data_IF_042982550101
#
_entry.id   IF_042982550101
#
_cell.length_a   1.000
_cell.length_b   1.000
_cell.length_c   1.000
_cell.angle_alpha   90.00
_cell.angle_beta   90.00
_cell.angle_gamma   90.00
#
_symmetry.space_group_name_H-M   'P 1'
#
loop_
_entity.id
_entity.type
_entity.pdbx_description
1 polymer ?
#
# COMPACT_ATOMS: atom_id res chain seq x y z
N UNK A 1 8.02 -18.00 -15.67
CA UNK A 1 7.78 -17.58 -14.42
C UNK A 1 6.79 -16.02 -14.87
N UNK A 2 7.89 -15.34 -15.43
CA UNK A 2 7.26 -14.23 -15.73
C UNK A 2 6.45 -14.22 -16.57
N UNK A 3 6.41 -14.63 -17.99
CA UNK A 3 5.32 -15.18 -19.02
C UNK A 3 4.23 -15.55 -18.81
N UNK A 4 4.13 -16.09 -17.65
CA UNK A 4 2.61 -16.73 -16.93
C UNK A 4 2.35 -15.61 -16.56
N UNK A 5 2.93 -14.54 -15.60
CA UNK A 5 2.27 -13.59 -15.14
C UNK A 5 1.81 -12.73 -16.40
N UNK A 6 2.75 -12.59 -17.22
CA UNK A 6 1.66 -11.64 -18.34
C UNK A 6 0.57 -12.11 -19.19
N UNK A 7 0.73 -13.18 -19.21
CA UNK A 7 -0.27 -14.29 -19.89
C UNK A 7 -1.68 -13.76 -18.87
N UNK A 8 -1.33 -14.13 -17.73
CA UNK A 8 -2.50 -13.73 -17.15
C UNK A 8 -3.18 -11.86 -16.85
N UNK A 9 -1.84 -11.56 -16.68
CA UNK A 9 -2.61 -10.15 -16.81
C UNK A 9 -3.80 -9.57 -18.29
N UNK A 10 -2.86 -10.48 -19.39
CA UNK A 10 -3.62 -10.42 -20.89
C UNK A 10 -4.93 -11.17 -20.80
N UNK A 11 -5.16 -12.11 -19.66
CA UNK A 11 -6.01 -12.49 -19.51
C UNK A 11 -7.00 -11.90 -18.79
N UNK A 12 -7.02 -11.38 -18.16
CA UNK A 12 -7.93 -10.58 -16.95
C UNK A 12 -8.23 -9.33 -17.83
N UNK A 13 -7.33 -8.45 -18.53
CA UNK A 13 -8.20 -7.55 -19.32
C UNK A 13 -8.45 -7.90 -20.38
N UNK A 14 -8.46 -9.22 -20.96
CA UNK A 14 -9.92 -9.36 -21.80
C UNK A 14 -11.23 -10.31 -20.88
N UNK A 15 -10.92 -10.09 -20.17
CA UNK A 15 -12.21 -10.78 -19.53
C UNK A 15 -13.12 -9.16 -19.17
N UNK A 16 -12.42 -8.41 -18.81
CA UNK A 16 -13.21 -7.25 -18.96
C UNK A 16 -14.12 -6.72 -20.25
N UNK A 17 -13.05 -6.78 -21.07
CA UNK A 17 -13.88 -6.63 -22.69
C UNK A 17 -14.65 -7.00 -22.96
N UNK A 18 -14.71 -8.58 -22.63
CA UNK A 18 -15.98 -9.71 -23.06
C UNK A 18 -17.30 -9.29 -23.10
N UNK A 19 -18.13 -8.11 -24.34
CA UNK A 19 -19.10 -8.29 -23.86
C UNK A 19 -20.25 -9.52 -24.31
N UNK A 20 -20.31 -10.18 -22.99
CA UNK A 20 -21.22 -11.33 -22.86
C UNK A 20 -22.95 -10.96 -22.71
N UNK A 21 -23.44 -11.53 -23.50
CA UNK A 21 -24.55 -10.90 -23.03
C UNK A 21 -25.93 -12.09 -22.22
N UNK A 22 -25.28 -12.82 -21.40
CA UNK A 22 -25.32 -13.85 -20.13
C UNK A 22 -24.66 -13.38 -19.01
N UNK A 23 -23.83 -12.72 -18.94
CA UNK A 23 -23.24 -12.22 -17.79
C UNK A 23 -23.10 -11.21 -17.29
N UNK A 24 -23.66 -10.97 -16.11
CA UNK A 24 -23.65 -9.69 -15.09
C UNK A 24 -22.50 -8.59 -15.10
N UNK A 25 -22.02 -7.47 -15.33
CA UNK A 25 -21.14 -6.80 -14.81
C UNK A 25 -20.40 -7.07 -13.53
N UNK A 26 -20.85 -7.33 -12.77
CA UNK A 26 -20.46 -8.10 -11.19
C UNK A 26 -18.96 -9.06 -11.53
N UNK A 27 -20.17 -10.08 -12.23
CA UNK A 27 -19.17 -11.37 -12.25
C UNK A 27 -18.13 -11.14 -13.34
N UNK A 28 -17.80 -10.46 -13.95
CA UNK A 28 -16.82 -10.37 -15.17
C UNK A 28 -15.52 -9.51 -14.09
N UNK A 29 -15.82 -8.78 -13.38
CA UNK A 29 -14.98 -7.67 -12.68
C UNK A 29 -14.58 -8.47 -11.32
N UNK A 30 -15.38 -9.82 -10.48
CA UNK A 30 -14.58 -10.42 -9.99
C UNK A 30 -13.71 -11.25 -10.63
N UNK A 31 -14.19 -11.80 -11.69
CA UNK A 31 -13.23 -13.06 -12.52
C UNK A 31 -12.09 -12.30 -12.58
N UNK A 32 -11.81 -11.07 -13.41
CA UNK A 32 -10.84 -10.38 -13.64
C UNK A 32 -10.00 -10.20 -12.42
N UNK A 33 -10.45 -9.75 -11.09
CA UNK A 33 -9.76 -9.44 -10.16
C UNK A 33 -9.04 -10.69 -9.75
N UNK A 34 -9.86 -11.64 -9.52
CA UNK A 34 -9.21 -12.92 -9.05
C UNK A 34 -7.69 -13.54 -10.07
N UNK A 35 -8.06 -13.07 -11.00
CA UNK A 35 -6.96 -13.10 -12.43
C UNK A 35 -5.69 -12.25 -12.10
N UNK A 36 -6.22 -11.22 -11.67
CA UNK A 36 -5.19 -10.20 -11.33
C UNK A 36 -4.35 -10.28 -10.16
N UNK A 37 -4.88 -11.12 -9.20
CA UNK A 37 -4.70 -11.75 -8.10
C UNK A 37 -2.98 -12.70 -8.09
N UNK A 38 -3.54 -13.83 -9.23
CA UNK A 38 -2.90 -14.94 -9.75
C UNK A 38 -1.58 -14.38 -10.60
N UNK A 39 -2.10 -13.32 -11.42
CA UNK A 39 -0.52 -12.74 -12.14
C UNK A 39 0.44 -12.37 -10.95
N UNK A 40 -0.09 -11.29 -9.39
CA UNK A 40 0.66 -10.78 -9.06
C UNK A 40 1.26 -12.00 -8.21
N UNK A 41 0.81 -12.87 -8.22
CA UNK A 41 1.44 -14.30 -7.27
C UNK A 41 2.32 -14.84 -8.15
N UNK A 42 2.68 -14.84 -9.26
CA UNK A 42 3.46 -15.60 -10.13
C UNK A 42 4.58 -14.41 -10.23
N UNK A 43 4.40 -13.23 -10.64
CA UNK A 43 5.47 -11.93 -10.64
C UNK A 43 6.30 -12.02 -8.97
N UNK A 44 5.44 -12.34 -7.88
CA UNK A 44 6.22 -12.43 -6.71
C UNK A 44 6.96 -13.49 -6.85
N UNK A 45 6.73 -14.74 -6.94
CA UNK A 45 7.45 -16.01 -7.39
C UNK A 45 9.07 -15.89 -8.35
N UNK A 46 8.71 -14.81 -9.18
CA UNK A 46 9.79 -14.19 -10.23
C UNK A 46 10.50 -13.31 -9.89
N UNK A 47 10.37 -12.68 -8.58
CA UNK A 47 11.01 -11.62 -8.14
C UNK A 47 10.61 -10.62 -9.07
N UNK A 48 9.63 -10.21 -9.68
CA UNK A 48 9.89 -9.16 -10.39
C UNK A 48 8.45 -8.41 -9.75
N UNK A 49 9.04 -7.07 -8.82
CA UNK A 49 8.30 -6.70 -7.90
C UNK A 49 7.73 -5.23 -8.21
N UNK A 50 8.50 -5.03 -9.80
CA UNK A 50 7.61 -3.56 -10.31
C UNK A 50 5.98 -4.56 -11.01
N UNK A 51 6.28 -5.41 -11.19
CA UNK A 51 4.99 -6.11 -12.32
C UNK A 51 3.98 -6.70 -10.98
N UNK A 52 4.62 -7.01 -9.67
CA UNK A 52 3.83 -7.25 -8.93
C UNK A 52 2.89 -6.45 -8.37
N UNK A 53 3.12 -4.71 -8.45
CA UNK A 53 2.52 -4.14 -8.10
C UNK A 53 1.65 -3.31 -9.03
N UNK A 54 1.83 -3.39 -10.53
CA UNK A 54 1.27 -3.01 -11.55
C UNK A 54 -0.05 -4.27 -11.61
N UNK A 55 0.13 -5.57 -11.04
CA UNK A 55 -1.20 -6.34 -10.75
C UNK A 55 -1.70 -5.69 -9.96
N UNK A 56 -1.43 -5.56 -8.83
CA UNK A 56 -2.44 -5.47 -7.82
C UNK A 56 -2.63 -4.21 -7.27
N UNK A 57 -2.52 -2.97 -8.37
CA UNK A 57 -2.87 -2.00 -8.97
C UNK A 57 -3.99 -2.29 -9.63
N UNK A 58 -4.21 -2.96 -10.90
CA UNK A 58 -5.47 -3.67 -11.35
C UNK A 58 -6.10 -4.53 -10.60
N UNK A 59 -5.66 -5.04 -9.44
CA UNK A 59 -6.82 -5.46 -8.73
C UNK A 59 -7.81 -4.92 -7.83
N UNK A 60 -6.69 -3.74 -7.38
CA UNK A 60 -7.74 -2.78 -6.68
C UNK A 60 -8.69 -2.03 -7.15
N UNK A 61 -8.03 -1.82 -8.44
CA UNK A 61 -9.46 -0.76 -9.14
C UNK A 61 -10.12 -1.73 -9.65
N UNK A 62 -10.45 -2.97 -9.93
CA UNK A 62 -11.79 -3.79 -9.68
C UNK A 62 -12.34 -3.78 -8.49
N UNK A 63 -11.55 -3.95 -7.38
CA UNK A 63 -12.28 -3.95 -5.88
C UNK A 63 -13.31 -2.35 -5.76
N UNK A 64 -12.15 -1.35 -6.21
CA UNK A 64 -12.90 0.30 -6.60
C UNK A 64 -14.39 -0.58 -6.96
N UNK A 65 -14.57 -0.59 -8.47
CA UNK A 65 -15.57 -1.10 -9.19
C UNK A 65 -16.99 -2.15 -8.23
N UNK A 66 -16.12 -2.84 -7.41
CA UNK A 66 -17.11 -3.93 -6.93
C UNK A 66 -17.48 -3.16 -5.08
N UNK A 67 -17.37 -1.85 -5.24
CA UNK A 67 -17.36 -0.97 -4.20
C UNK A 67 -16.84 -1.62 -2.83
N UNK A 68 -16.06 -2.35 -3.14
CA UNK A 68 -14.92 -3.61 -1.67
C UNK A 68 -13.53 -2.40 -1.64
N UNK A 69 -14.13 -1.29 -0.71
CA UNK A 69 -13.20 -0.15 -0.26
C UNK A 69 -12.39 -0.97 0.49
N UNK A 70 -12.15 -2.14 1.52
CA UNK A 70 -11.65 -2.82 2.25
C UNK A 70 -10.51 -3.60 1.54
N UNK A 71 -11.05 -4.10 0.30
CA UNK A 71 -10.02 -4.93 -0.27
C UNK A 71 -9.14 -4.06 -1.14
N UNK A 72 -9.58 -2.76 -1.79
CA UNK A 72 -9.04 -1.71 -2.34
C UNK A 72 -8.01 -1.56 -1.39
N UNK A 73 -8.06 -1.17 -0.53
CA UNK A 73 -7.06 -0.84 0.40
C UNK A 73 -5.59 -1.80 0.68
N UNK A 74 -6.19 -2.89 0.93
CA UNK A 74 -5.36 -3.92 1.23
C UNK A 74 -4.56 -4.33 -0.40
N UNK A 75 -4.86 -4.16 -0.52
CA UNK A 75 -4.47 -4.12 -2.52
C UNK A 75 -3.57 -2.89 -2.63
N UNK A 76 -3.80 -1.52 -2.49
CA UNK A 76 -2.93 -0.48 -2.73
C UNK A 76 -1.98 -0.73 -1.60
N UNK A 77 -2.04 -1.32 -0.57
CA UNK A 77 -0.90 -1.64 0.60
C UNK A 77 -0.06 -2.21 -0.32
N UNK A 78 -0.23 -3.50 -0.62
CA UNK A 78 0.39 -4.83 -0.96
C UNK A 78 1.12 -4.00 -2.59
N UNK A 79 0.41 -3.61 -3.59
CA UNK A 79 0.90 -2.70 -4.59
C UNK A 79 2.05 -1.62 -4.11
N UNK A 80 2.18 -0.81 -2.77
CA UNK A 80 3.35 0.04 -2.25
C UNK A 80 4.33 -0.53 -2.02
N UNK A 81 3.87 -2.20 -1.06
CA UNK A 81 4.75 -2.74 -0.55
C UNK A 81 6.06 -3.43 -1.76
N UNK A 82 5.20 -3.62 -2.83
CA UNK A 82 5.71 -4.05 -4.00
C UNK A 82 6.92 -2.72 -4.63
N UNK A 83 6.40 -1.71 -4.92
CA UNK A 83 7.07 -0.01 -5.46
C UNK A 83 8.32 -0.49 -4.48
N UNK A 84 7.54 -0.34 -2.82
CA UNK A 84 9.67 -0.16 -2.34
C UNK A 84 10.07 -0.94 -2.57
N UNK A 85 10.11 -2.52 -3.02
CA UNK A 85 11.07 -3.45 -3.46
C UNK A 85 11.41 -3.32 -4.48
N UNK A 86 10.93 -2.96 -6.04
CA UNK A 86 11.42 -2.63 -6.73
C UNK A 86 12.25 -1.04 -6.98
N UNK A 87 12.73 -0.55 -5.73
CA UNK A 87 12.66 1.07 -5.51
C UNK A 87 12.37 2.09 -6.00
N UNK A 88 11.00 2.13 -6.13
CA UNK A 88 10.04 2.97 -6.67
C UNK A 88 9.20 3.69 -5.18
N UNK A 89 10.46 4.45 -4.42
CA UNK A 89 9.90 4.87 -3.72
C UNK A 89 9.09 5.82 -3.93
N UNK A 90 8.77 6.47 -5.19
CA UNK A 90 7.55 7.61 -5.14
C UNK A 90 6.35 7.06 -5.63
N UNK A 91 6.01 6.13 -6.54
CA UNK A 91 4.74 5.89 -6.38
C UNK A 91 4.50 4.96 -5.19
N UNK A 92 5.30 4.10 -4.27
CA UNK A 92 4.89 3.40 -3.10
C UNK A 92 4.06 4.52 -1.93
N UNK A 93 4.65 5.85 -2.40
CA UNK A 93 4.90 6.68 -1.29
C UNK A 93 3.03 7.60 -1.91
N UNK A 94 2.61 7.48 -2.90
CA UNK A 94 1.85 8.15 -3.70
C UNK A 94 0.86 7.14 -3.08
N UNK A 95 0.90 5.78 -3.55
CA UNK A 95 -0.41 4.61 -2.85
C UNK A 95 -0.63 4.34 -1.03
N UNK A 96 0.85 4.43 -0.55
CA UNK A 96 -0.14 4.87 0.77
C UNK A 96 -0.35 6.30 1.62
N UNK A 97 -0.29 7.08 0.78
CA UNK A 97 -1.36 8.32 0.80
C UNK A 97 -2.43 7.84 0.53
N UNK A 98 -2.64 7.60 0.02
CA UNK A 98 -4.24 6.96 -0.37
C UNK A 98 -5.16 6.37 0.32
N UNK A 99 -4.22 4.86 1.07
CA UNK A 99 -4.20 4.16 1.74
C UNK A 99 -4.47 4.64 3.18
N UNK A 100 -3.50 5.43 3.77
CA UNK A 100 -4.21 5.96 4.90
C UNK A 100 -5.29 7.06 5.01
N UNK A 101 -5.71 7.53 3.66
CA UNK A 101 -7.20 8.23 4.12
C UNK A 101 -8.07 7.39 3.93
N UNK A 102 -7.87 6.42 3.02
CA UNK A 102 -8.61 5.27 3.19
C UNK A 102 -9.52 4.65 4.46
N UNK A 103 -8.16 4.44 5.17
CA UNK A 103 -8.49 4.14 6.15
C UNK A 103 -8.76 5.02 7.73
N UNK A 104 -8.38 6.18 7.51
CA UNK A 104 -8.74 7.26 8.34
C UNK A 104 -10.72 7.32 8.16
N UNK A 105 -10.74 7.27 6.92
CA UNK A 105 -12.30 7.29 6.55
C UNK A 105 -13.03 6.38 7.17
N UNK A 106 -12.65 5.00 7.02
CA UNK A 106 -13.12 3.75 7.67
C UNK A 106 -13.18 3.39 9.36
N UNK A 107 -12.35 4.75 9.54
CA UNK A 107 -11.95 4.80 10.86
C UNK A 107 -11.00 2.93 11.54
N UNK A 108 -10.20 2.87 10.85
CA UNK A 108 -9.36 1.50 10.87
C UNK A 108 -7.94 2.20 11.42
N UNK A 109 -7.82 2.92 12.40
CA UNK A 109 -6.47 3.83 13.18
C UNK A 109 -5.13 2.63 12.75
N UNK A 110 -5.37 2.09 13.79
CA UNK A 110 -4.21 0.95 13.16
C UNK A 110 -3.77 0.60 12.12
N UNK A 111 -4.47 0.42 11.12
CA UNK A 111 -4.06 0.57 9.85
C UNK A 111 -3.09 1.66 9.36
N UNK A 112 -4.12 2.46 9.14
CA UNK A 112 -3.84 3.67 9.06
C UNK A 112 -2.08 4.23 9.90
N UNK A 113 -2.06 4.06 11.29
CA UNK A 113 -0.69 4.27 11.66
C UNK A 113 0.38 3.12 11.07
N UNK A 114 -0.46 2.09 10.66
CA UNK A 114 0.85 1.48 10.05
C UNK A 114 1.55 1.77 8.73
N UNK A 115 0.60 2.46 7.77
CA UNK A 115 0.74 3.12 6.48
C UNK A 115 1.41 4.68 7.22
N UNK A 116 0.99 5.08 7.73
CA UNK A 116 2.12 6.56 8.04
C UNK A 116 3.10 6.39 8.51
N UNK A 117 3.56 5.43 9.43
CA UNK A 117 4.75 4.67 9.67
C UNK A 117 5.53 4.12 8.43
N UNK A 118 5.29 3.52 7.53
CA UNK A 118 5.66 3.17 5.81
C UNK A 118 5.84 4.18 5.41
N UNK A 119 5.42 5.40 5.23
CA UNK A 119 5.29 6.54 4.92
C UNK A 119 6.48 6.85 5.31
N UNK A 120 6.38 7.17 6.60
CA UNK A 120 7.62 7.82 6.91
C UNK A 120 9.12 6.99 6.96
N UNK A 121 9.12 5.95 6.44
CA UNK A 121 10.23 4.99 6.07
C UNK A 121 10.79 5.77 4.50
N UNK A 122 9.80 5.79 4.02
CA UNK A 122 10.50 5.83 2.34
C UNK A 122 10.62 7.25 2.13
N UNK A 123 10.14 7.77 3.18
CA UNK A 123 10.08 9.65 2.44
C UNK A 123 11.08 10.37 3.32
N UNK A 124 11.85 11.57 2.65
CA UNK A 124 12.70 11.91 3.62
C UNK A 124 12.28 13.52 4.35
N UNK A 125 13.36 13.81 5.36
CA UNK A 125 13.20 15.59 5.69
C UNK A 125 11.65 15.12 6.30
N UNK A 126 10.85 16.68 6.43
CA UNK A 126 10.28 17.36 7.30
C UNK A 126 8.91 16.21 7.00
N UNK A 127 8.70 15.70 5.85
CA UNK A 127 7.50 15.01 5.37
C UNK A 127 7.53 13.69 6.23
N UNK A 128 8.79 12.75 5.88
CA UNK A 128 8.87 11.42 7.25
C UNK A 128 8.74 11.95 8.70
N UNK A 129 8.86 12.96 9.03
CA UNK A 129 8.90 13.50 10.17
C UNK A 129 7.53 13.59 10.50
N UNK A 130 6.70 13.97 10.15
CA UNK A 130 4.90 14.41 10.22
C UNK A 130 4.42 13.06 10.07
N UNK A 131 4.23 12.64 8.87
CA UNK A 131 4.04 10.76 8.70
C UNK A 131 4.33 10.08 10.04
N UNK A 132 5.56 10.46 10.89
CA UNK A 132 5.82 9.33 11.93
C UNK A 132 5.26 10.21 12.90
N UNK A 133 5.29 11.38 13.41
CA UNK A 133 4.43 12.33 14.12
C UNK A 133 2.49 11.07 14.21
N UNK A 134 2.30 11.37 12.72
CA UNK A 134 0.95 10.95 12.64
C UNK A 134 0.83 9.53 13.07
N UNK A 135 1.53 8.41 12.73
CA UNK A 135 1.71 6.39 13.32
C UNK A 135 1.93 6.83 15.00
N UNK A 136 2.78 7.74 15.58
CA UNK A 136 2.68 8.03 16.72
C UNK A 136 1.53 8.15 17.83
N UNK A 137 0.41 9.40 17.24
CA UNK A 137 -0.52 10.16 17.48
C UNK A 137 -1.79 8.65 17.42
N UNK A 138 -1.95 8.04 16.45
CA UNK A 138 -2.79 6.94 16.13
C UNK A 138 -2.33 5.98 17.13
N UNK A 139 -1.20 5.26 17.25
CA UNK A 139 -0.82 4.07 17.93
C UNK A 139 -0.84 4.92 19.60
N UNK A 140 -0.58 6.04 20.01
CA UNK A 140 -1.10 6.06 21.56
C UNK A 140 -2.25 6.34 21.84
N UNK A 141 -3.43 6.87 20.76
CA UNK A 141 -4.72 6.51 20.53
C UNK A 141 -5.30 5.42 21.08
N UNK A 142 -4.97 4.27 20.01
CA UNK A 142 -5.20 2.81 20.14
C UNK A 142 -4.19 2.14 21.80
N UNK A 143 -3.73 3.17 22.37
CA UNK A 143 -3.34 1.97 23.82
C UNK A 143 -1.87 0.97 23.34
N UNK A 144 -1.49 1.45 21.76
CA UNK A 144 -0.21 0.56 21.53
C UNK A 144 1.48 1.43 21.90
N UNK A 145 1.23 1.55 23.43
CA UNK A 145 2.28 2.63 23.98
C UNK A 145 3.90 2.08 23.55
N UNK A 146 3.65 0.46 23.37
CA UNK A 146 5.29 0.14 22.92
C UNK A 146 5.97 0.43 21.13
N UNK A 147 4.58 0.10 20.36
CA UNK A 147 5.04 0.83 19.18
C UNK A 147 5.25 2.18 18.57
N UNK A 148 4.41 2.81 19.84
CA UNK A 148 4.51 4.26 19.46
C UNK A 148 5.50 4.50 19.83
N UNK A 149 6.06 3.99 21.01
CA UNK A 149 7.57 4.74 21.68
C UNK A 149 8.99 4.13 20.50
N UNK A 150 8.68 3.28 19.79
CA UNK A 150 9.23 2.57 19.16
C UNK A 150 9.62 3.54 17.86
N UNK A 151 8.65 3.97 16.97
CA UNK A 151 8.43 5.02 16.28
C UNK A 151 9.27 6.40 16.91
N UNK A 152 8.97 6.69 18.25
CA UNK A 152 9.66 8.02 18.58
C UNK A 152 10.91 7.77 18.77
N UNK A 153 11.56 6.26 18.71
CA UNK A 153 13.20 6.61 19.38
C UNK A 153 13.66 6.75 17.35
N UNK A 154 12.86 5.85 16.43
CA UNK A 154 13.22 6.14 15.12
C UNK A 154 13.31 7.66 14.52
N UNK A 155 12.08 8.64 15.43
CA UNK A 155 12.32 10.23 15.13
C UNK A 155 13.48 11.25 16.16
N UNK A 156 13.80 10.41 16.76
CA UNK A 156 14.77 11.10 17.71
C UNK A 156 16.15 10.72 16.95
N UNK A 157 16.46 9.57 16.58
CA UNK A 157 17.46 8.89 15.53
C UNK A 157 18.00 9.62 13.95
N UNK A 158 16.82 9.61 13.41
CA UNK A 158 16.71 10.63 12.39
C UNK A 158 17.00 12.37 12.55
N UNK A 159 16.32 12.89 13.50
CA UNK A 159 16.86 14.44 13.81
C UNK A 159 18.60 14.25 14.30
N UNK A 160 18.78 13.33 15.24
CA UNK A 160 20.37 13.29 15.68
C UNK A 160 21.01 12.90 14.44
N UNK A 161 21.19 12.24 13.73
CA UNK A 161 21.57 11.90 11.96
C UNK A 161 21.32 13.45 11.04
N UNK A 162 20.22 14.21 11.32
CA UNK A 162 20.49 15.69 10.24
C UNK A 162 20.85 16.41 11.14
N UNK A 163 21.94 16.40 12.23
CA UNK A 163 22.31 17.12 13.45
C UNK A 163 21.31 18.12 13.45
N UNK A 164 20.32 17.99 13.97
CA UNK A 164 19.03 18.49 15.27
C UNK A 164 19.37 17.75 16.16
N UNK A 165 20.71 18.30 17.04
CA UNK A 165 20.36 17.34 18.57
C UNK A 165 19.46 17.78 19.18
N UNK A 166 19.41 19.02 19.54
CA UNK A 166 17.98 19.98 20.42
C UNK A 166 17.12 19.01 20.06
N UNK A 167 16.50 19.21 18.79
CA UNK A 167 15.31 18.61 18.16
C UNK A 167 15.40 17.01 18.75
N UNK A 168 16.35 16.50 18.39
CA UNK A 168 16.22 14.57 18.68
C UNK A 168 16.24 14.73 20.62
N UNK A 169 16.29 15.68 21.56
CA UNK A 169 16.23 15.62 22.94
C UNK A 169 14.99 15.79 23.24
N UNK A 170 14.21 16.69 22.43
CA UNK A 170 12.76 17.42 22.78
C UNK A 170 11.46 16.48 22.37
N UNK A 171 11.84 15.02 21.86
CA UNK A 171 11.43 13.71 21.35
C UNK A 171 10.88 13.23 22.24
#
# INVERSE_FOLDING_TARGET
MEERGDALMAEAEKQLKKRSWFSSSDAKVDEAHDTFLQAATQYKAAGNFAKVAQAYKRASEMSLKNKSESDQAVEMEEAAKAYVKAGDAKSAAALLRDVVDMYDKAQKYTNAAKACAALGDITMGDEAMRWLQQAVRYFRNQGAKVTASEIVLKMADMKARSGDYAGAQQI
#
